data_IF_200282972685
#
_entry.id   IF_200282972685
#
_cell.length_a   1.000
_cell.length_b   1.000
_cell.length_c   1.000
_cell.angle_alpha   90.00
_cell.angle_beta   90.00
_cell.angle_gamma   90.00
#
_symmetry.space_group_name_H-M   'P 1'
#
loop_
_entity.id
_entity.type
_entity.pdbx_description
1 polymer ?
#
# COMPACT_ATOMS: atom_id res chain seq x y z
N UNK A 1 7.36 9.66 14.78
CA UNK A 1 6.47 8.66 15.54
C UNK A 1 5.58 7.61 14.84
N UNK A 2 5.36 6.46 15.05
CA UNK A 2 4.19 5.92 14.63
C UNK A 2 2.94 5.97 15.40
N UNK A 3 2.21 6.51 14.94
CA UNK A 3 0.99 6.66 15.48
C UNK A 3 -0.18 5.45 14.78
N UNK A 4 -0.74 5.08 16.16
CA UNK A 4 -1.71 4.62 15.30
C UNK A 4 -3.14 5.16 15.19
N UNK A 5 -3.90 5.15 13.96
CA UNK A 5 -4.96 5.54 13.54
C UNK A 5 -6.33 4.52 13.68
N UNK A 6 -7.45 5.08 14.44
CA UNK A 6 -8.42 3.97 14.34
C UNK A 6 -8.86 4.38 12.65
N UNK A 7 -9.50 2.94 12.47
CA UNK A 7 -9.81 3.06 10.71
C UNK A 7 -10.96 4.07 10.18
N UNK A 8 -11.68 4.52 10.92
CA UNK A 8 -12.83 5.61 10.56
C UNK A 8 -11.66 7.05 10.39
N UNK A 9 -10.76 7.24 10.93
CA UNK A 9 -9.84 8.83 10.92
C UNK A 9 -10.30 9.65 9.50
N UNK A 10 -9.63 8.49 8.38
CA UNK A 10 -9.59 8.94 6.99
C UNK A 10 -11.10 9.64 6.91
N UNK A 11 -12.37 9.25 7.31
CA UNK A 11 -13.49 10.14 6.64
C UNK A 11 -13.33 11.91 6.74
N UNK A 12 -12.35 12.20 7.88
CA UNK A 12 -12.03 13.04 8.20
C UNK A 12 -10.93 14.23 6.76
N UNK A 13 -10.42 13.34 5.87
CA UNK A 13 -9.22 13.55 5.57
C UNK A 13 -9.70 14.16 3.98
N UNK A 14 -10.10 14.81 3.23
CA UNK A 14 -10.37 14.78 1.98
C UNK A 14 -9.81 13.79 0.88
N UNK A 15 -8.19 14.05 1.63
CA UNK A 15 -7.45 13.16 0.00
C UNK A 15 -7.14 11.85 0.49
N UNK A 16 -6.96 11.35 1.55
CA UNK A 16 -7.32 10.08 2.10
C UNK A 16 -8.32 9.41 1.92
N UNK A 17 -9.74 9.86 2.14
CA UNK A 17 -10.72 9.68 2.05
C UNK A 17 -11.51 9.07 0.37
N UNK A 18 -11.02 9.95 -0.32
CA UNK A 18 -10.85 10.29 -1.73
C UNK A 18 -10.13 9.01 -2.65
N UNK A 19 -8.78 8.62 -1.99
CA UNK A 19 -7.37 7.31 -2.43
C UNK A 19 -8.87 6.11 -2.19
N UNK A 20 -9.31 6.00 -0.40
CA UNK A 20 -9.73 4.61 -0.43
C UNK A 20 -10.75 4.79 -1.18
N UNK A 21 -12.02 5.48 -1.33
CA UNK A 21 -12.81 5.55 -2.10
C UNK A 21 -12.90 5.08 -3.15
N UNK A 22 -12.36 6.09 -4.12
CA UNK A 22 -11.84 5.57 -5.76
C UNK A 22 -10.98 4.12 -5.80
N UNK A 23 -10.50 3.73 -4.99
CA UNK A 23 -9.79 2.23 -5.19
C UNK A 23 -10.98 1.12 -4.84
N UNK A 24 -11.28 1.46 -3.60
CA UNK A 24 -13.17 0.73 -3.24
C UNK A 24 -14.12 0.59 -3.83
N UNK A 25 -14.23 1.31 -4.21
CA UNK A 25 -15.31 1.65 -5.80
C UNK A 25 -15.19 0.55 -6.70
N UNK A 26 -13.44 0.88 -7.63
CA UNK A 26 -12.97 0.42 -8.73
C UNK A 26 -12.88 -0.83 -7.92
N UNK A 27 -12.45 -2.00 -7.30
CA UNK A 27 -12.28 -3.15 -6.67
C UNK A 27 -13.78 -3.56 -6.28
N UNK A 28 -15.12 -2.96 -5.71
CA UNK A 28 -16.41 -3.15 -6.06
C UNK A 28 -16.85 -3.75 -7.17
N UNK A 29 -16.75 -2.41 -8.33
CA UNK A 29 -17.09 -3.05 -9.58
C UNK A 29 -16.57 -4.32 -10.36
N UNK A 30 -15.60 -4.21 -10.14
CA UNK A 30 -14.30 -5.82 -10.41
C UNK A 30 -15.01 -6.66 -9.67
N UNK A 31 -15.26 -7.17 -8.13
CA UNK A 31 -16.14 -7.77 -7.92
C UNK A 31 -17.21 -8.41 -9.03
N UNK A 32 -18.31 -7.60 -8.68
CA UNK A 32 -19.78 -7.93 -8.74
C UNK A 32 -19.62 -8.16 -10.58
N UNK A 33 -18.62 -7.51 -11.36
CA UNK A 33 -18.68 -7.78 -13.06
C UNK A 33 -19.11 -9.17 -13.20
N UNK A 34 -19.75 -9.49 -13.92
CA UNK A 34 -19.99 -10.96 -14.53
C UNK A 34 -20.69 -12.15 -13.60
N UNK A 35 -21.08 -11.18 -12.73
CA UNK A 35 -21.79 -12.09 -11.49
C UNK A 35 -23.44 -12.10 -12.28
N UNK A 36 -23.32 -13.67 -12.71
CA UNK A 36 -25.22 -13.68 -12.95
C UNK A 36 -26.09 -14.29 -12.20
N UNK A 37 -25.78 -14.82 -11.38
CA UNK A 37 -26.44 -15.51 -10.11
C UNK A 37 -26.66 -14.43 -8.73
N UNK A 38 -27.91 -14.90 -8.82
CA UNK A 38 -28.70 -13.78 -7.62
C UNK A 38 -28.42 -14.16 -6.51
N UNK A 39 -27.94 -15.10 -5.61
CA UNK A 39 -26.99 -15.55 -4.61
C UNK A 39 -26.07 -15.32 -4.75
N UNK A 40 -25.16 -15.89 -5.24
CA UNK A 40 -23.57 -15.25 -4.94
C UNK A 40 -23.70 -13.42 -5.47
N UNK A 41 -24.52 -12.55 -6.46
CA UNK A 41 -24.63 -11.39 -6.13
C UNK A 41 -24.77 -10.76 -4.87
N UNK A 42 -25.57 -11.47 -4.19
CA UNK A 42 -26.51 -10.94 -2.82
C UNK A 42 -24.73 -11.81 -1.55
N UNK A 43 -24.44 -12.45 -1.41
CA UNK A 43 -22.99 -12.59 -0.67
C UNK A 43 -21.93 -11.38 -1.22
N UNK A 44 -21.66 -11.20 -2.40
CA UNK A 44 -20.82 -10.28 -2.93
C UNK A 44 -21.34 -8.96 -2.39
N UNK A 45 -22.45 -8.68 -2.04
CA UNK A 45 -22.96 -7.40 -1.72
C UNK A 45 -22.96 -7.10 -0.24
N UNK A 46 -22.92 -8.26 0.26
CA UNK A 46 -22.80 -8.50 1.46
C UNK A 46 -21.32 -8.37 2.10
N UNK A 47 -20.50 -8.55 1.63
CA UNK A 47 -18.74 -9.10 1.52
C UNK A 47 -18.38 -7.42 1.67
N UNK A 48 -19.08 -7.10 0.48
CA UNK A 48 -18.53 -5.25 0.07
C UNK A 48 -19.15 -4.25 1.43
N UNK A 49 -20.23 -4.44 1.80
CA UNK A 49 -21.01 -3.82 2.72
C UNK A 49 -20.08 -3.78 4.16
N UNK A 50 -19.45 -5.02 4.57
CA UNK A 50 -18.59 -5.47 5.60
C UNK A 50 -17.31 -4.74 5.49
N UNK A 51 -16.95 -5.44 4.06
CA UNK A 51 -15.39 -5.06 4.05
C UNK A 51 -14.56 -3.74 3.74
N UNK A 52 -15.51 -2.73 3.22
CA UNK A 52 -15.60 -1.34 2.45
C UNK A 52 -16.05 -0.10 3.31
N UNK A 53 -15.15 1.11 3.29
CA UNK A 53 -15.33 1.72 3.43
C UNK A 53 -16.27 2.77 2.74
N UNK A 54 -16.17 2.86 1.36
CA UNK A 54 -16.64 4.00 0.47
C UNK A 54 -17.71 3.95 -0.10
N UNK A 55 -18.90 3.50 1.11
CA UNK A 55 -20.20 3.87 1.18
C UNK A 55 -20.53 4.76 2.39
N UNK A 56 -19.97 4.57 3.31
CA UNK A 56 -19.72 5.51 4.15
C UNK A 56 -18.77 7.12 3.85
N UNK A 57 -18.30 6.91 2.79
CA UNK A 57 -17.48 8.21 2.86
C UNK A 57 -18.01 9.02 1.32
N UNK A 58 -18.26 10.66 1.99
CA UNK A 58 -18.40 11.73 1.79
C UNK A 58 -17.33 12.48 1.50
N UNK A 59 -16.89 12.27 0.22
CA UNK A 59 -15.67 13.10 -0.20
C UNK A 59 -15.81 13.97 -1.42
N UNK A 60 -17.36 14.48 -1.39
CA UNK A 60 -17.99 15.64 -2.09
C UNK A 60 -17.19 16.60 -2.71
N UNK A 61 -15.92 17.45 -1.78
CA UNK A 61 -15.52 18.33 -1.89
C UNK A 61 -14.34 18.50 -2.45
N UNK A 62 -13.42 17.27 -2.78
CA UNK A 62 -12.58 16.68 -3.14
C UNK A 62 -12.71 16.35 -4.76
N UNK A 63 -12.67 17.03 -5.80
CA UNK A 63 -12.28 16.72 -7.32
C UNK A 63 -10.87 16.70 -7.87
N UNK A 64 -10.83 15.25 -8.06
CA UNK A 64 -9.49 14.98 -9.03
C UNK A 64 -9.50 16.11 -10.00
N UNK A 65 -8.27 16.71 -10.26
CA UNK A 65 -8.06 17.38 -11.26
C UNK A 65 -6.86 17.00 -12.48
N UNK A 66 -6.41 16.15 -11.68
CA UNK A 66 -4.62 15.49 -12.10
C UNK A 66 -4.55 14.07 -11.67
N UNK A 67 -4.40 13.16 -12.42
CA UNK A 67 -3.70 11.75 -11.53
C UNK A 67 -2.15 11.36 -12.71
N UNK A 68 -1.26 10.63 -12.19
CA UNK A 68 -0.61 9.97 -13.24
C UNK A 68 -0.03 9.35 -12.58
N UNK A 69 -0.13 7.63 -13.05
CA UNK A 69 0.10 6.28 -12.47
C UNK A 69 1.35 6.02 -13.16
N UNK A 70 2.64 5.29 -12.51
CA UNK A 70 4.08 5.33 -12.94
C UNK A 70 4.09 4.10 -11.69
N UNK A 71 4.71 2.99 -12.34
CA UNK A 71 5.16 1.25 -12.04
C UNK A 71 6.61 1.59 -11.53
N UNK A 72 7.17 1.53 -10.68
CA UNK A 72 8.96 1.67 -10.48
C UNK A 72 9.26 0.43 -9.67
N UNK A 73 10.27 -0.01 -10.59
CA UNK A 73 11.36 -1.04 -10.10
C UNK A 73 12.44 -0.89 -9.81
N UNK A 74 13.15 -1.42 -8.70
CA UNK A 74 14.65 -1.84 -8.06
C UNK A 74 14.90 -2.97 -8.77
N UNK A 75 16.40 -2.59 -9.56
CA UNK A 75 16.83 -3.59 -9.74
C UNK A 75 17.83 -4.25 -8.84
N UNK A 76 17.37 -4.82 -8.30
CA UNK A 76 17.71 -5.79 -6.94
C UNK A 76 17.38 -7.45 -6.94
N UNK A 77 18.47 -8.26 -7.03
CA UNK A 77 18.48 -9.68 -7.18
C UNK A 77 18.27 -10.49 -5.68
N UNK A 78 18.38 -9.93 -4.67
CA UNK A 78 18.64 -10.24 -3.39
C UNK A 78 17.31 -10.05 -2.41
N UNK A 79 16.51 -10.94 -2.14
CA UNK A 79 15.30 -10.70 -1.14
C UNK A 79 15.68 -10.16 0.32
N UNK A 80 16.63 -10.49 0.70
CA UNK A 80 17.28 -10.64 1.88
C UNK A 80 17.64 -8.61 2.18
N UNK A 81 17.89 -8.15 1.47
CA UNK A 81 18.25 -6.24 1.15
C UNK A 81 16.98 -6.00 0.72
N UNK A 82 16.44 -6.36 -0.36
CA UNK A 82 14.90 -5.83 -0.80
C UNK A 82 14.41 -4.85 -0.35
N UNK A 83 13.67 -5.06 1.09
CA UNK A 83 12.92 -4.52 1.60
C UNK A 83 13.73 -3.37 2.35
N UNK A 84 15.38 -3.52 2.92
CA UNK A 84 16.04 -2.40 3.30
C UNK A 84 16.46 -1.28 2.59
N UNK A 85 16.65 -1.40 1.27
CA UNK A 85 17.26 -1.09 0.13
C UNK A 85 15.88 0.01 -0.38
N UNK A 86 14.21 -0.58 -0.39
CA UNK A 86 13.31 -0.21 -1.06
C UNK A 86 12.95 0.86 0.34
N UNK A 87 13.08 0.67 1.40
CA UNK A 87 13.18 1.32 2.44
C UNK A 87 13.58 2.84 2.37
N UNK A 88 14.84 2.74 2.15
CA UNK A 88 16.31 4.03 1.84
C UNK A 88 16.04 4.80 0.35
N UNK A 89 15.59 3.92 -0.25
CA UNK A 89 14.86 4.45 -1.66
C UNK A 89 13.79 5.30 -2.08
N UNK A 90 12.55 4.92 -1.27
CA UNK A 90 11.25 5.07 -0.82
C UNK A 90 11.77 6.53 0.27
N UNK A 91 12.52 6.65 1.25
CA UNK A 91 12.04 7.60 1.87
C UNK A 91 13.01 8.98 1.17
N UNK A 92 13.98 8.60 0.26
CA UNK A 92 14.96 9.50 -0.59
C UNK A 92 13.34 9.89 -1.25
N UNK A 93 12.85 9.38 -1.84
CA UNK A 93 11.93 10.17 -2.68
C UNK A 93 10.78 11.06 -1.91
N UNK A 94 10.59 10.38 -0.81
CA UNK A 94 9.47 11.39 0.11
C UNK A 94 10.41 12.75 0.59
N UNK A 95 11.35 12.66 0.69
CA UNK A 95 11.77 13.67 0.84
C UNK A 95 12.33 14.91 -0.06
N UNK A 96 12.55 13.85 -1.39
CA UNK A 96 12.47 15.19 -2.74
C UNK A 96 11.46 16.27 -2.97
N UNK A 97 10.02 15.31 -2.09
CA UNK A 97 8.84 16.36 -2.13
C UNK A 97 8.14 16.60 -0.93
N UNK A 98 9.43 17.13 -0.02
CA UNK A 98 8.83 17.73 1.18
C UNK A 98 8.49 17.01 2.70
N UNK A 99 7.94 15.46 2.10
CA UNK A 99 7.24 14.59 2.82
C UNK A 99 7.61 14.69 4.14
N UNK A 100 6.75 14.58 5.19
CA UNK A 100 7.76 14.95 7.10
C UNK A 100 7.04 12.91 7.45
N UNK A 101 5.86 12.46 7.24
CA UNK A 101 5.06 12.03 6.94
C UNK A 101 4.41 10.94 6.39
N UNK A 102 4.07 9.80 6.72
CA UNK A 102 2.76 9.09 5.59
C UNK A 102 2.02 8.22 6.47
N UNK A 103 0.22 8.19 5.47
CA UNK A 103 -0.37 7.40 6.16
C UNK A 103 -0.29 6.15 5.24
N UNK A 104 0.05 4.70 6.57
CA UNK A 104 -0.40 3.29 5.80
C UNK A 104 -1.21 3.03 6.05
N UNK A 105 -1.97 2.35 5.38
CA UNK A 105 -3.66 1.70 5.76
C UNK A 105 -3.84 0.78 4.39
N UNK A 106 -4.53 -0.33 4.60
CA UNK A 106 -5.28 -1.22 3.87
C UNK A 106 -6.00 -1.03 3.03
N UNK A 107 -6.74 -0.81 1.68
CA UNK A 107 -7.35 -0.35 0.77
C UNK A 107 -9.35 -1.04 1.73
N UNK A 108 -8.63 -2.18 2.18
CA UNK A 108 -10.10 -2.58 2.68
C UNK A 108 -10.09 -2.70 4.18
N UNK A 109 -10.94 -3.14 5.23
CA UNK A 109 -10.91 -3.19 6.29
C UNK A 109 -10.63 -4.55 6.37
N UNK A 110 -9.20 -4.62 6.92
CA UNK A 110 -8.82 -6.24 7.73
C UNK A 110 -7.80 -6.14 8.87
N UNK A 111 -8.13 -7.05 9.24
CA UNK A 111 -7.03 -7.10 10.69
C UNK A 111 -5.83 -7.58 9.91
N UNK A 112 -4.71 -6.52 10.26
CA UNK A 112 -3.34 -6.68 10.56
C UNK A 112 -3.07 -7.80 10.82
N UNK A 113 -3.28 -8.90 11.29
CA UNK A 113 -2.50 -9.97 11.92
C UNK A 113 -3.75 -11.25 11.43
N UNK A 114 -4.35 -10.84 10.24
CA UNK A 114 -5.38 -11.91 9.84
C UNK A 114 -4.54 -13.31 9.06
N UNK A 115 -3.16 -13.15 8.76
CA UNK A 115 -2.80 -14.53 8.46
C UNK A 115 -1.70 -15.24 9.32
N UNK A 116 -1.69 -16.07 9.72
CA UNK A 116 -0.53 -17.75 9.73
C UNK A 116 0.27 -17.86 9.12
N UNK A 117 1.26 -17.31 9.24
CA UNK A 117 2.29 -17.70 8.45
C UNK A 117 3.93 -18.26 9.30
N UNK A 118 4.26 -19.44 8.92
CA UNK A 118 5.39 -20.17 9.44
C UNK A 118 7.02 -19.45 8.94
N UNK A 119 6.64 -19.03 7.63
CA UNK A 119 7.94 -18.19 7.20
C UNK A 119 8.58 -17.36 8.37
N UNK A 120 10.11 -17.30 8.31
CA UNK A 120 10.46 -16.54 9.58
C UNK A 120 10.50 -14.86 9.11
N UNK A 121 10.59 -14.22 8.05
CA UNK A 121 10.00 -13.13 8.24
C UNK A 121 8.98 -12.52 8.33
N UNK A 122 7.77 -13.28 8.03
CA UNK A 122 6.85 -12.36 8.60
C UNK A 122 6.27 -12.95 9.80
N UNK A 123 6.70 -13.91 10.40
CA UNK A 123 6.86 -13.86 11.73
C UNK A 123 7.66 -13.00 12.13
N UNK A 124 8.68 -12.81 11.98
CA UNK A 124 9.54 -11.36 12.52
C UNK A 124 8.86 -10.34 12.52
N UNK A 125 8.21 -9.93 11.05
CA UNK A 125 7.01 -8.88 10.86
C UNK A 125 5.82 -8.35 11.42
N UNK A 126 5.32 -10.04 11.63
CA UNK A 126 4.07 -10.15 12.58
C UNK A 126 4.38 -9.82 14.04
N UNK A 127 5.00 -10.21 14.21
CA UNK A 127 6.10 -9.72 15.71
C UNK A 127 6.57 -8.27 16.11
N UNK A 128 7.29 -7.86 15.49
CA UNK A 128 7.65 -6.25 15.54
C UNK A 128 6.20 -5.32 15.29
N UNK A 129 5.57 -5.90 14.48
CA UNK A 129 3.71 -5.19 14.25
C UNK A 129 3.08 -4.91 15.59
N UNK A 130 3.41 -6.69 16.42
CA UNK A 130 2.72 -6.62 17.73
C UNK A 130 3.59 -5.75 18.33
N UNK A 131 4.44 -5.57 18.53
CA UNK A 131 5.10 -4.54 19.75
C UNK A 131 4.46 -3.30 19.29
N UNK A 132 4.55 -2.66 18.03
CA UNK A 132 4.15 -1.29 17.67
C UNK A 132 2.66 -0.92 18.34
N UNK A 133 1.33 -2.31 17.60
CA UNK A 133 0.13 -1.78 18.31
C UNK A 133 -0.30 -2.37 19.78
N UNK A 134 0.72 -3.19 20.64
CA UNK A 134 0.21 -3.57 21.59
C UNK A 134 -0.83 -4.19 21.67
N UNK A 135 -1.68 -5.04 20.45
CA UNK A 135 -3.18 -6.00 20.88
C UNK A 135 -2.60 -6.80 19.76
N UNK A 136 -3.87 -7.77 19.82
CA UNK A 136 -3.24 -9.06 18.89
C UNK A 136 -4.08 -8.89 17.97
N UNK A 137 -4.96 -7.92 17.33
CA UNK A 137 -5.81 -7.46 16.19
C UNK A 137 -5.87 -5.99 15.72
N UNK A 138 -5.57 -5.30 15.09
CA UNK A 138 -5.78 -4.37 14.05
C UNK A 138 -6.60 -4.04 13.12
N UNK A 139 -7.23 -2.84 13.32
CA UNK A 139 -8.22 -2.83 11.75
C UNK A 139 -7.82 -1.22 11.01
N UNK A 140 -6.99 -0.64 11.78
CA UNK A 140 -6.65 0.78 11.88
C UNK A 140 -5.64 1.19 10.97
N UNK A 141 -4.94 2.50 10.78
CA UNK A 141 -3.90 2.11 9.86
C UNK A 141 -2.98 3.39 10.61
N UNK A 142 -1.57 3.44 9.68
CA UNK A 142 -0.34 4.52 10.88
C UNK A 142 0.04 5.34 10.08
N UNK A 143 0.04 6.70 11.20
CA UNK A 143 1.03 8.09 10.44
C UNK A 143 2.47 7.53 10.99
N UNK A 144 3.64 7.79 10.22
CA UNK A 144 4.54 7.16 10.00
C UNK A 144 5.37 8.80 9.75
N UNK A 145 6.37 8.87 10.55
CA UNK A 145 7.21 9.70 10.35
C UNK A 145 8.40 8.85 9.51
N UNK A 146 9.29 9.83 8.40
CA UNK A 146 9.80 8.91 7.89
C UNK A 146 11.21 8.49 8.34
N UNK A 147 11.46 8.73 9.66
CA UNK A 147 12.44 8.31 10.74
C UNK A 147 12.21 6.72 10.79
N UNK A 148 11.19 6.22 10.93
CA UNK A 148 10.94 5.08 11.44
C UNK A 148 9.87 4.43 10.19
N UNK A 149 10.26 5.26 8.67
CA UNK A 149 9.32 4.48 7.94
C UNK A 149 10.04 3.42 6.75
N UNK A 150 11.61 2.77 7.40
CA UNK A 150 12.42 1.82 7.12
C UNK A 150 11.83 0.64 7.55
N UNK A 151 11.51 0.95 8.99
CA UNK A 151 10.80 -0.33 9.74
C UNK A 151 9.70 -1.08 9.15
N UNK A 152 8.49 0.20 9.28
CA UNK A 152 6.99 -0.08 8.69
C UNK A 152 7.30 -0.33 7.08
N UNK A 153 8.26 -0.36 6.14
CA UNK A 153 7.97 -0.95 4.75
C UNK A 153 8.97 -2.81 5.03
N UNK A 154 9.85 -2.89 5.82
CA UNK A 154 9.75 -4.32 6.28
C UNK A 154 8.56 -4.86 6.47
N UNK A 155 7.62 -4.44 7.68
CA UNK A 155 6.25 -5.42 7.55
C UNK A 155 5.32 -5.22 6.72
N UNK A 156 5.20 -3.90 5.99
CA UNK A 156 4.64 -4.06 5.20
C UNK A 156 4.83 -4.76 4.03
N UNK A 157 6.04 -5.04 3.21
CA UNK A 157 6.51 -5.79 2.35
C UNK A 157 6.38 -7.22 2.61
N UNK A 158 6.97 -7.65 3.85
CA UNK A 158 6.63 -9.24 4.21
C UNK A 158 5.28 -9.89 4.21
N UNK A 159 4.41 -8.85 4.81
CA UNK A 159 2.57 -9.16 4.97
C UNK A 159 2.43 -9.33 3.73
N UNK A 160 2.47 -8.26 2.84
CA UNK A 160 1.55 -8.30 1.50
C UNK A 160 2.46 -9.29 0.76
N UNK A 161 4.18 -9.48 0.48
CA UNK A 161 3.78 -10.12 -0.03
C UNK A 161 3.76 -12.03 0.10
N UNK A 162 4.01 -12.19 1.13
CA UNK A 162 3.45 -13.65 1.57
C UNK A 162 2.13 -13.59 1.97
N UNK A 163 1.18 -13.13 1.98
CA UNK A 163 -0.33 -12.85 2.60
C UNK A 163 -1.40 -12.43 1.52
N UNK A 164 -1.55 -13.41 0.45
CA UNK A 164 -2.78 -13.44 -0.90
C UNK A 164 -3.91 -12.61 -0.43
N UNK A 165 -4.40 -12.60 1.24
CA UNK A 165 -5.68 -12.54 1.75
C UNK A 165 -5.19 -10.83 2.21
N UNK A 166 -4.42 -10.37 2.79
CA UNK A 166 -4.17 -8.93 2.49
C UNK A 166 -4.42 -8.16 1.40
N UNK A 167 -5.27 -7.38 1.61
CA UNK A 167 -5.92 -5.92 0.73
C UNK A 167 -4.48 -5.02 0.61
N UNK A 168 -4.27 -4.63 -0.64
CA UNK A 168 -3.57 -3.79 -1.16
C UNK A 168 -3.25 -2.75 -0.18
N UNK A 169 -1.94 -2.35 0.61
CA UNK A 169 -1.25 -1.35 1.65
C UNK A 169 -0.66 -0.07 1.02
N UNK A 170 -1.36 0.74 1.13
CA UNK A 170 -1.42 2.24 0.47
C UNK A 170 -0.37 3.08 1.64
N UNK A 171 0.66 3.77 0.82
CA UNK A 171 1.52 5.06 1.68
C UNK A 171 1.01 6.36 1.10
N UNK A 172 0.14 6.98 2.13
CA UNK A 172 -0.60 8.08 1.16
C UNK A 172 0.12 9.41 2.11
N UNK A 173 0.50 10.02 1.05
CA UNK A 173 1.40 11.71 1.12
C UNK A 173 0.46 12.88 1.35
N UNK A 174 -0.77 13.10 2.28
CA UNK A 174 -1.84 13.85 1.90
C UNK A 174 -1.61 15.62 1.94
N UNK A 175 0.11 16.01 2.52
CA UNK A 175 -0.01 16.92 1.86
C UNK A 175 0.64 17.05 0.46
N UNK A 176 1.13 16.35 -0.22
CA UNK A 176 1.60 16.23 -1.54
C UNK A 176 0.86 15.49 -2.50
N UNK A 177 -0.65 14.99 -2.08
CA UNK A 177 -1.24 14.27 -3.16
C UNK A 177 -0.36 13.49 -3.66
N UNK A 178 0.00 12.33 -3.01
CA UNK A 178 0.52 11.35 -3.67
C UNK A 178 0.33 10.06 -2.99
N UNK A 179 0.12 8.57 -3.76
CA UNK A 179 0.05 7.80 -3.25
C UNK A 179 0.81 6.97 -3.35
N UNK A 180 1.59 5.53 -2.55
CA UNK A 180 2.35 4.71 -3.11
C UNK A 180 1.76 3.45 -2.97
N UNK A 181 2.22 2.23 -3.26
CA UNK A 181 1.77 0.94 -3.42
C UNK A 181 2.37 0.10 -3.67
N UNK A 182 3.04 -1.14 -2.66
CA UNK A 182 4.09 -2.06 -2.72
C UNK A 182 3.65 -3.42 -3.08
N UNK A 183 3.65 -3.48 -4.67
CA UNK A 183 2.67 -5.02 -4.84
C UNK A 183 3.43 -5.86 -3.81
N UNK A 184 2.75 -7.65 -4.31
CA UNK A 184 3.56 -8.46 -4.20
C UNK A 184 4.35 -8.80 -4.80
N UNK A 185 5.20 -7.88 -6.00
CA UNK A 185 6.21 -8.52 -6.78
C UNK A 185 6.98 -7.73 -6.45
N UNK A 186 7.33 -6.55 -5.46
CA UNK A 186 8.14 -5.87 -4.90
C UNK A 186 7.98 -4.40 -5.83
N UNK A 187 7.54 -4.46 -6.84
CA UNK A 187 7.00 -2.96 -7.41
C UNK A 187 6.86 -1.99 -6.61
N UNK A 188 6.85 -0.75 -6.59
CA UNK A 188 6.11 0.50 -5.76
C UNK A 188 5.12 0.99 -7.42
N UNK A 189 3.90 1.17 -7.37
CA UNK A 189 3.21 1.80 -7.62
C UNK A 189 2.91 3.40 -7.34
N UNK A 190 2.74 4.13 -8.26
CA UNK A 190 2.93 5.75 -7.55
C UNK A 190 1.78 6.16 -8.30
N UNK A 191 0.71 6.76 -7.33
CA UNK A 191 -0.29 7.61 -8.02
C UNK A 191 -0.06 8.98 -7.91
N UNK A 192 0.49 10.29 -8.83
CA UNK A 192 0.71 11.65 -8.04
C UNK A 192 -0.73 12.17 -8.62
N UNK A 193 -1.17 13.04 -7.91
CA UNK A 193 -2.42 13.83 -8.21
C UNK A 193 -2.18 15.41 -7.52
N UNK A 194 -1.02 15.58 -7.96
CA UNK A 194 -0.89 17.12 -7.98
C UNK A 194 0.47 16.95 -8.71
N UNK A 195 0.36 18.14 -9.78
CA UNK A 195 0.84 18.61 -11.73
C UNK A 195 1.87 19.42 -10.50
N UNK A 196 1.56 19.90 -9.34
CA UNK A 196 3.09 20.43 -8.96
C UNK A 196 4.50 19.84 -8.48
N UNK A 197 4.43 18.74 -8.10
CA UNK A 197 5.04 17.90 -7.75
C UNK A 197 5.30 16.59 -8.72
N UNK A 198 4.99 16.50 -9.52
CA UNK A 198 4.86 15.22 -10.78
C UNK A 198 6.21 14.92 -10.91
N UNK A 199 6.62 16.86 -12.09
CA UNK A 199 7.90 16.29 -12.73
C UNK A 199 9.19 16.12 -11.60
N UNK A 200 8.97 16.90 -10.45
CA UNK A 200 10.18 16.55 -9.09
C UNK A 200 10.04 14.90 -9.06
N UNK A 201 8.76 14.23 -8.88
CA UNK A 201 8.77 12.53 -8.74
C UNK A 201 9.12 11.98 -9.76
N UNK A 202 9.27 12.16 -10.86
CA UNK A 202 9.93 11.29 -12.14
C UNK A 202 11.35 11.87 -12.08
N UNK A 203 12.14 12.97 -11.89
CA UNK A 203 13.52 13.24 -11.84
C UNK A 203 13.61 12.34 -10.93
N UNK A 204 13.26 12.35 -9.29
CA UNK A 204 13.67 11.66 -8.02
C UNK A 204 13.83 10.62 -8.23
N UNK A 205 12.53 9.40 -8.74
CA UNK A 205 12.58 8.01 -8.76
C UNK A 205 13.86 7.98 -9.58
N UNK A 206 14.45 8.54 -10.79
CA UNK A 206 15.65 8.18 -12.06
C UNK A 206 17.16 8.00 -10.89
N UNK A 207 16.51 9.20 -10.44
CA UNK A 207 18.31 9.40 -9.83
C UNK A 207 18.19 8.81 -8.30
N UNK A 208 17.11 7.76 -7.92
CA UNK A 208 16.97 6.72 -6.65
C UNK A 208 17.15 5.72 -7.23
N UNK A 209 17.09 5.50 -8.44
CA UNK A 209 17.32 3.78 -8.95
C UNK A 209 16.27 3.10 -9.34
N UNK A 210 15.13 3.68 -9.09
CA UNK A 210 14.48 3.11 -9.75
C UNK A 210 13.93 3.19 -11.29
N UNK A 211 13.71 2.75 -11.80
CA UNK A 211 12.98 2.16 -13.22
C UNK A 211 11.68 1.93 -13.65
N UNK A 212 11.16 3.15 -14.39
CA UNK A 212 9.58 3.10 -14.66
C UNK A 212 9.75 1.99 -15.61
N UNK A 213 8.38 1.25 -15.26
CA UNK A 213 8.57 -0.12 -16.38
C UNK A 213 6.71 0.16 -16.70
N UNK A 214 6.46 -0.52 -17.59
CA UNK A 214 4.70 -0.09 -18.52
C UNK A 214 3.86 -1.47 -17.87
N UNK A 215 4.34 -2.60 -16.74
CA UNK A 215 4.25 -3.54 -16.74
C UNK A 215 4.66 -4.31 -15.26
N UNK A 216 4.12 -4.94 -14.32
CA UNK A 216 4.60 -5.34 -13.22
C UNK A 216 4.81 -6.61 -13.27
N UNK A 217 4.95 -6.99 -14.88
CA UNK A 217 4.97 -8.70 -14.86
C UNK A 217 6.42 -9.14 -15.79
N UNK A 218 7.36 -7.27 -15.93
CA UNK A 218 8.41 -7.40 -16.48
C UNK A 218 9.61 -7.99 -16.35
N UNK A 219 10.16 -7.90 -14.90
CA UNK A 219 11.02 -8.52 -14.31
C UNK A 219 10.60 -9.50 -13.95
N UNK A 220 9.65 -10.58 -13.60
CA UNK A 220 9.62 -11.66 -13.21
C UNK A 220 10.44 -12.90 -12.96
N UNK A 221 11.78 -12.67 -14.29
CA UNK A 221 12.65 -13.70 -14.04
C UNK A 221 13.31 -14.41 -12.96
N UNK A 222 13.76 -15.61 -12.98
CA UNK A 222 14.50 -16.14 -12.40
C UNK A 222 15.75 -16.49 -11.89
N UNK A 223 16.44 -14.88 -11.48
CA UNK A 223 17.69 -14.81 -10.95
C UNK A 223 17.31 -13.95 -9.94
N UNK A 224 16.24 -14.17 -9.14
CA UNK A 224 15.87 -13.27 -8.05
C UNK A 224 16.21 -14.44 -6.74
N UNK A 225 17.12 -14.31 -6.16
CA UNK A 225 17.95 -15.34 -4.83
C UNK A 225 16.97 -15.04 -3.91
N UNK A 226 16.28 -15.73 -3.68
CA UNK A 226 14.87 -16.06 -2.44
C UNK A 226 13.40 -15.81 -2.79
N UNK A 227 13.92 -15.84 -4.28
CA UNK A 227 12.30 -15.09 -4.33
C UNK A 227 11.20 -16.65 -4.11
N UNK A 228 11.92 -18.17 -4.74
CA UNK A 228 10.86 -19.26 -4.37
C UNK A 228 11.23 -19.50 -2.49
N UNK A 229 10.14 -19.52 -2.03
CA UNK A 229 10.13 -19.68 -0.90
C UNK A 229 9.74 -21.62 -0.68
N UNK A 230 11.07 -22.09 -0.22
CA UNK A 230 11.66 -23.54 -0.11
C UNK A 230 10.45 -24.13 0.94
N UNK A 231 9.22 -24.61 0.60
CA UNK A 231 8.40 -25.14 1.34
C UNK A 231 8.91 -26.74 1.76
#
# INVERSE_FOLDING_TARGET
>A
MINLLERDYFKNKDFIAYIIKSMQEALSYGLLDGIDDDEELKDMREYIETNYDFLDINCNDYKEQYVSSNILHLNINDISCYSDILGEKLISLLKSINAESVTIIPNTKCDWFIQKNNYKPVHKALKELREIVGKRNYYGAFDVDLKYLKQMIEIVFWLGRCNASLPYIHLICEKQRVSFMICKYGNLHVDIYSKEIDKSIEESYSKSGFISIDNEYEFLEDEFKGRKIKI
#
